data_IF_483217098696
#
_entry.id   IF_483217098696
#
_cell.length_a   1.000
_cell.length_b   1.000
_cell.length_c   1.000
_cell.angle_alpha   90.00
_cell.angle_beta   90.00
_cell.angle_gamma   90.00
#
_symmetry.space_group_name_H-M   'P 1'
#
loop_
_entity.id
_entity.type
_entity.pdbx_description
1 polymer ?
#
# COMPACT_ATOMS: atom_id res chain seq x y z
N UNK A 1 -12.87 -2.80 10.82
CA UNK A 1 -11.75 -3.34 10.29
C UNK A 1 -10.09 -2.10 10.10
N UNK A 2 -9.39 -2.08 10.81
CA UNK A 2 -8.19 -1.08 10.66
C UNK A 2 -7.59 -1.29 9.15
N UNK A 3 -7.49 -0.34 8.23
CA UNK A 3 -6.54 -0.65 7.48
C UNK A 3 -5.28 -0.62 7.65
N UNK A 4 -4.05 -1.55 7.20
CA UNK A 4 -2.95 -1.52 7.53
C UNK A 4 -2.10 -0.08 7.11
N UNK A 5 -1.69 0.29 8.40
CA UNK A 5 -1.40 1.39 7.97
C UNK A 5 0.59 1.31 9.01
N UNK A 6 1.23 1.66 8.05
CA UNK A 6 2.66 1.31 8.46
C UNK A 6 2.75 3.26 9.00
N UNK A 7 3.30 3.33 10.85
CA UNK A 7 3.20 4.62 11.17
C UNK A 7 4.64 4.90 11.13
N UNK A 8 5.62 5.90 10.66
CA UNK A 8 6.65 6.20 10.71
C UNK A 8 6.57 7.07 12.07
N UNK A 9 7.66 6.21 12.79
CA UNK A 9 7.67 6.94 14.08
C UNK A 9 8.63 7.00 14.29
N UNK A 10 9.44 7.79 13.75
CA UNK A 10 10.98 8.12 13.92
C UNK A 10 11.34 8.50 15.10
N UNK A 11 11.67 7.48 16.52
CA UNK A 11 12.45 8.65 17.23
C UNK A 11 13.92 8.84 17.32
N UNK A 12 13.55 9.73 16.75
CA UNK A 12 14.81 10.35 16.42
C UNK A 12 15.37 11.26 17.85
N UNK A 13 16.82 11.30 17.85
CA UNK A 13 17.87 12.09 18.87
C UNK A 13 17.42 13.40 18.76
N UNK A 14 16.53 14.08 17.84
CA UNK A 14 16.33 15.05 17.35
C UNK A 14 16.55 16.00 18.86
N UNK A 15 15.78 15.84 19.62
CA UNK A 15 15.92 16.59 21.85
C UNK A 15 17.37 17.01 21.68
N UNK A 16 18.08 15.83 21.42
CA UNK A 16 20.49 16.04 21.52
C UNK A 16 20.29 17.18 20.88
N UNK A 17 20.01 17.22 19.70
CA UNK A 17 20.72 18.30 18.41
C UNK A 17 19.76 19.82 18.63
N UNK A 18 18.47 19.64 19.24
CA UNK A 18 18.31 20.66 19.50
C UNK A 18 18.21 21.81 20.24
N UNK A 19 19.30 20.70 21.37
CA UNK A 19 19.70 21.70 22.76
C UNK A 19 21.31 22.37 21.93
N UNK A 20 21.56 22.26 21.27
CA UNK A 20 23.20 22.94 20.75
C UNK A 20 22.65 23.61 19.67
N UNK A 21 21.63 24.29 19.55
CA UNK A 21 21.30 24.85 18.15
C UNK A 21 20.43 26.51 18.74
N UNK A 22 21.23 27.35 17.88
CA UNK A 22 20.63 28.73 18.37
C UNK A 22 19.00 29.37 17.86
N UNK A 23 18.47 30.03 17.98
CA UNK A 23 17.12 30.53 17.70
C UNK A 23 16.31 30.01 16.07
N UNK A 24 17.96 30.04 15.43
CA UNK A 24 17.72 29.80 13.80
C UNK A 24 17.16 28.05 13.79
N UNK A 25 18.17 27.55 14.47
CA UNK A 25 17.81 25.66 14.98
C UNK A 25 16.22 25.55 15.32
N UNK A 26 15.91 26.52 16.46
CA UNK A 26 14.79 25.74 16.90
C UNK A 26 13.50 25.85 16.02
N UNK A 27 13.37 26.21 14.84
CA UNK A 27 12.28 26.70 14.03
C UNK A 27 12.67 26.14 12.50
N UNK A 28 13.96 25.95 12.20
CA UNK A 28 14.68 25.15 10.68
C UNK A 28 14.17 23.44 11.39
N UNK A 29 14.87 23.06 12.19
CA UNK A 29 14.43 21.67 12.49
C UNK A 29 13.19 21.12 12.44
N UNK A 30 12.18 21.67 12.97
CA UNK A 30 10.80 21.09 12.97
C UNK A 30 10.26 21.69 11.49
N UNK A 31 10.80 22.19 11.08
CA UNK A 31 10.84 22.36 9.50
C UNK A 31 11.08 21.70 8.29
N UNK A 32 12.32 21.14 8.96
CA UNK A 32 13.29 20.11 7.98
C UNK A 32 12.43 18.72 8.00
N UNK A 33 12.53 18.33 9.32
CA UNK A 33 11.73 16.93 9.94
C UNK A 33 10.53 16.62 8.86
N UNK A 34 9.72 17.93 9.21
CA UNK A 34 8.06 17.92 8.66
C UNK A 34 8.20 17.03 6.77
N UNK A 35 9.39 18.15 6.03
CA UNK A 35 9.79 17.60 4.82
C UNK A 35 10.62 16.57 4.81
N UNK A 36 11.00 16.27 5.99
CA UNK A 36 11.90 15.00 5.53
C UNK A 36 10.81 13.67 5.48
N UNK A 37 10.52 13.90 6.29
CA UNK A 37 9.41 12.99 6.52
C UNK A 37 8.29 12.57 5.50
N UNK A 38 7.72 13.74 5.01
CA UNK A 38 7.17 13.90 3.96
C UNK A 38 7.86 12.77 2.51
N UNK A 39 8.91 13.28 2.62
CA UNK A 39 9.94 12.65 1.08
C UNK A 39 9.99 11.58 0.93
N UNK A 40 10.26 11.33 3.05
CA UNK A 40 10.23 9.76 3.15
C UNK A 40 9.33 9.03 2.37
N UNK A 41 8.12 9.29 3.32
CA UNK A 41 6.66 8.83 3.08
C UNK A 41 6.55 8.17 1.06
N UNK A 42 6.84 9.73 1.10
CA UNK A 42 6.59 9.45 -0.53
C UNK A 42 7.50 8.42 -1.28
N UNK A 43 8.88 8.82 -0.86
CA UNK A 43 9.64 7.72 -1.38
C UNK A 43 9.84 6.06 -1.29
N UNK A 44 9.29 6.03 -0.24
CA UNK A 44 8.75 4.51 0.13
C UNK A 44 7.32 3.97 -0.18
N UNK A 45 6.46 4.72 -0.47
CA UNK A 45 5.49 4.47 -1.27
C UNK A 45 5.72 4.30 -2.68
N UNK A 46 6.84 4.73 -3.30
CA UNK A 46 7.51 3.94 -4.64
C UNK A 46 7.98 3.12 -4.30
N UNK A 47 8.57 2.93 -3.28
CA UNK A 47 9.43 1.86 -3.21
C UNK A 47 8.92 0.37 -3.13
N UNK A 48 7.69 0.67 -2.11
CA UNK A 48 6.21 -0.17 -2.20
C UNK A 48 5.68 -0.75 -3.58
N UNK A 49 5.39 0.16 -4.58
CA UNK A 49 5.18 -0.14 -5.82
C UNK A 49 6.25 -1.05 -6.36
N UNK A 50 7.11 -0.64 -6.47
CA UNK A 50 8.40 -1.07 -7.33
C UNK A 50 8.50 -2.58 -6.81
N UNK A 51 8.45 -2.92 -5.47
CA UNK A 51 8.20 -4.03 -5.01
C UNK A 51 7.32 -5.01 -5.25
N UNK A 52 5.87 -4.39 -4.72
CA UNK A 52 4.75 -5.26 -5.24
C UNK A 52 4.80 -6.18 -6.45
N UNK A 53 4.90 -6.35 -7.67
CA UNK A 53 5.26 -6.82 -8.67
C UNK A 53 6.29 -8.31 -8.39
N UNK A 54 7.11 -8.48 -7.06
CA UNK A 54 7.70 -9.30 -7.18
C UNK A 54 6.98 -10.19 -5.85
N UNK A 55 5.86 -9.86 -5.34
CA UNK A 55 5.65 -10.81 -4.04
C UNK A 55 3.90 -10.60 -4.26
N UNK A 56 3.42 -10.23 -5.67
CA UNK A 56 2.03 -10.41 -5.62
C UNK A 56 1.86 -10.68 -7.14
N UNK A 57 0.99 -11.59 -7.55
CA UNK A 57 0.93 -12.01 -9.09
C UNK A 57 0.25 -10.91 -9.62
N UNK A 58 0.70 -10.83 -10.61
CA UNK A 58 0.60 -9.95 -11.73
C UNK A 58 -0.33 -8.51 -11.16
N UNK A 59 -0.27 -7.97 -9.81
CA UNK A 59 -0.82 -6.40 -9.83
C UNK A 59 -1.34 -5.83 -10.89
N UNK A 60 -2.66 -5.50 -10.86
CA UNK A 60 -3.78 -4.19 -11.76
C UNK A 60 -2.85 -3.08 -11.50
N UNK A 61 -2.58 -2.13 -12.55
CA UNK A 61 -2.47 -0.78 -12.74
C UNK A 61 -3.12 0.07 -11.38
N UNK A 62 -4.32 0.02 -11.10
CA UNK A 62 -5.30 -0.05 -9.49
C UNK A 62 -4.71 -0.08 -8.44
N UNK A 63 -4.59 -1.95 -8.19
CA UNK A 63 -3.75 -2.00 -7.23
C UNK A 63 -2.69 -1.75 -6.81
N UNK A 64 -1.38 -0.76 -7.92
CA UNK A 64 -0.56 -0.32 -7.75
C UNK A 64 -0.48 1.07 -7.32
N UNK A 65 -1.57 1.92 -7.88
CA UNK A 65 -1.98 3.03 -7.78
C UNK A 65 -2.62 2.98 -6.51
N UNK A 66 -3.32 2.50 -5.39
CA UNK A 66 -3.98 2.88 -4.11
C UNK A 66 -3.14 1.95 -3.29
N UNK A 67 -1.50 1.99 -3.93
CA UNK A 67 -0.70 2.65 -2.98
C UNK A 67 -0.66 3.60 -2.52
N UNK A 68 -0.91 4.48 -1.53
CA UNK A 68 -0.65 6.18 -1.18
C UNK A 68 0.22 6.14 0.23
N UNK A 69 0.08 7.45 0.02
CA UNK A 69 1.22 8.11 1.54
C UNK A 69 0.41 9.43 1.68
N UNK A 70 0.52 9.95 2.96
CA UNK A 70 0.37 10.71 2.98
C UNK A 70 1.84 11.56 4.34
N UNK A 71 1.67 12.60 3.84
CA UNK A 71 2.85 13.83 4.52
C UNK A 71 2.25 14.16 6.09
N UNK A 72 3.33 14.54 6.91
CA UNK A 72 2.66 14.89 8.22
C UNK A 72 1.89 16.13 8.21
N UNK A 73 1.43 16.52 8.85
CA UNK A 73 0.55 17.82 9.12
C UNK A 73 1.19 18.94 9.75
N UNK A 74 1.66 20.02 9.36
CA UNK A 74 2.25 21.28 10.45
C UNK A 74 1.35 20.76 11.49
N UNK A 75 2.17 20.82 12.89
CA UNK A 75 1.84 21.15 13.95
C UNK A 75 2.83 21.76 14.86
N UNK A 76 2.20 22.72 15.53
CA UNK A 76 3.44 23.46 16.28
C UNK A 76 3.63 22.45 17.68
N UNK A 77 2.72 21.42 18.43
CA UNK A 77 2.70 20.57 19.56
C UNK A 77 2.61 18.88 19.25
N UNK A 78 2.43 18.47 17.80
CA UNK A 78 2.38 17.35 17.55
C UNK A 78 3.65 16.86 16.87
N UNK A 79 4.20 15.74 17.39
CA UNK A 79 5.46 15.09 16.90
C UNK A 79 4.94 14.60 15.14
N UNK A 80 5.85 15.13 14.55
CA UNK A 80 4.85 15.12 12.88
C UNK A 80 5.33 13.49 12.53
N UNK A 81 4.16 12.90 11.93
CA UNK A 81 4.13 11.60 11.44
C UNK A 81 3.88 11.81 9.85
N UNK A 82 4.18 10.84 9.32
CA UNK A 82 3.70 10.53 8.10
C UNK A 82 3.49 8.98 7.88
N UNK A 83 2.38 8.64 6.48
CA UNK A 83 2.00 7.40 6.40
C UNK A 83 2.24 7.23 5.18
N UNK A 84 2.00 5.50 5.24
CA UNK A 84 2.52 4.78 4.24
C UNK A 84 1.11 3.76 4.36
N UNK A 85 -0.15 3.13 3.00
CA UNK A 85 -0.69 3.01 2.84
C UNK A 85 -1.47 2.03 2.08
N UNK A 86 -2.57 1.40 1.84
CA UNK A 86 -3.35 1.03 0.84
C UNK A 86 -4.29 1.88 1.17
N UNK A 87 -5.21 1.94 -0.03
CA UNK A 87 -6.58 1.96 0.18
C UNK A 87 -7.67 0.70 0.80
N UNK A 88 -8.43 1.56 1.36
CA UNK A 88 -9.52 0.51 2.13
C UNK A 88 -9.76 -0.87 1.35
N UNK A 89 -10.03 -0.53 -0.41
CA UNK A 89 -10.33 -1.29 -0.92
C UNK A 89 -9.42 -2.80 -1.21
N UNK A 90 -8.11 -2.14 -1.52
CA UNK A 90 -7.01 -2.56 -1.50
C UNK A 90 -6.55 -3.53 -0.01
N UNK A 91 -6.75 -3.17 0.41
CA UNK A 91 -6.54 -3.24 2.03
C UNK A 91 -7.36 -4.77 2.56
N UNK A 92 -8.33 -4.65 2.58
CA UNK A 92 -9.43 -6.29 2.56
C UNK A 92 -9.18 -7.26 1.93
N UNK A 93 -7.94 -7.63 0.88
CA UNK A 93 -7.80 -8.42 0.17
C UNK A 93 -6.18 -8.46 0.51
N UNK A 94 -5.34 -7.48 0.14
CA UNK A 94 -3.98 -7.35 0.58
C UNK A 94 -3.44 -7.75 1.95
N UNK A 95 -4.13 -7.91 2.86
CA UNK A 95 -3.69 -8.39 4.34
C UNK A 95 -3.76 -9.34 4.17
N UNK A 96 -4.14 -9.96 3.56
CA UNK A 96 -3.95 -11.69 3.48
C UNK A 96 -2.23 -12.01 3.39
N UNK A 97 -2.33 -11.67 2.32
CA UNK A 97 -1.06 -11.54 1.34
C UNK A 97 0.63 -10.95 2.85
N UNK A 98 0.19 -9.96 3.43
CA UNK A 98 1.07 -9.40 4.27
C UNK A 98 1.23 -10.40 5.61
N UNK A 99 -0.11 -10.43 5.86
CA UNK A 99 -0.22 -10.89 7.58
C UNK A 99 0.06 -12.51 7.99
N UNK A 100 -0.47 -12.94 5.94
CA UNK A 100 -0.93 -14.53 6.56
C UNK A 100 -2.88 -14.52 7.22
N UNK A 101 -3.27 -15.87 7.14
CA UNK A 101 -4.05 -16.01 7.52
C UNK A 101 -5.42 -16.80 7.04
N UNK A 102 -6.69 -16.85 7.84
CA UNK A 102 -7.46 -17.37 7.43
C UNK A 102 -8.41 -16.24 6.40
N UNK A 103 -8.81 -16.00 4.89
CA UNK A 103 -9.69 -15.75 4.71
C UNK A 103 -11.16 -15.93 5.00
N UNK A 104 -12.16 -15.44 5.29
CA UNK A 104 -13.67 -16.19 5.70
C UNK A 104 -14.31 -16.53 4.99
N UNK A 105 -15.21 -17.48 4.97
CA UNK A 105 -15.86 -17.67 3.72
C UNK A 105 -17.20 -17.04 3.42
N UNK A 106 -17.28 -16.66 2.23
CA UNK A 106 -18.66 -15.77 1.61
C UNK A 106 -19.16 -16.70 0.63
N UNK A 107 -20.67 -16.82 1.07
CA UNK A 107 -21.33 -17.44 -0.42
C UNK A 107 -21.35 -16.71 -1.35
N UNK A 108 -21.80 -17.45 -2.53
CA UNK A 108 -21.33 -16.71 -3.94
C UNK A 108 -20.20 -16.45 -4.61
N UNK A 109 -19.31 -16.81 -3.76
CA UNK A 109 -17.76 -16.43 -4.31
C UNK A 109 -17.85 -17.59 -4.93
N UNK A 110 -16.95 -17.53 -6.41
CA UNK A 110 -16.43 -18.30 -7.63
C UNK A 110 -15.18 -18.10 -7.73
N UNK A 111 -14.49 -19.65 -7.98
CA UNK A 111 -13.54 -19.50 -8.59
C UNK A 111 -13.33 -20.06 -9.74
N UNK A 112 -12.33 -19.60 -10.79
CA UNK A 112 -12.00 -19.77 -12.03
C UNK A 112 -11.53 -21.36 -12.07
N UNK A 113 -12.05 -22.01 -13.13
CA UNK A 113 -11.33 -23.35 -13.62
C UNK A 113 -10.40 -23.02 -14.98
N UNK A 114 -9.57 -24.02 -14.96
CA UNK A 114 -8.31 -24.51 -16.02
C UNK A 114 -9.37 -23.98 -17.19
N UNK A 115 -10.79 -24.10 -17.32
CA UNK A 115 -11.54 -23.88 -18.65
C UNK A 115 -11.64 -22.75 -18.80
N UNK A 116 -11.56 -21.77 -17.87
CA UNK A 116 -11.75 -19.85 -18.07
C UNK A 116 -10.89 -19.26 -18.30
N UNK A 117 -11.04 -18.82 -19.35
CA UNK A 117 -9.75 -17.94 -19.84
C UNK A 117 -9.59 -16.29 -19.09
N UNK A 118 -8.51 -16.49 -18.09
CA UNK A 118 -8.55 -15.24 -17.05
C UNK A 118 -8.22 -14.06 -17.88
N UNK A 119 -7.84 -12.89 -17.86
CA UNK A 119 -7.47 -11.20 -18.08
C UNK A 119 -5.78 -11.60 -17.88
N UNK A 120 -5.06 -10.66 -18.27
CA UNK A 120 -3.06 -10.62 -18.10
C UNK A 120 -2.81 -10.60 -16.88
N UNK A 121 -3.81 -9.86 -15.98
CA UNK A 121 -3.87 -9.78 -14.09
C UNK A 121 -4.18 -10.80 -13.83
N UNK A 122 -4.87 -12.16 -14.53
CA UNK A 122 -4.96 -13.30 -13.24
C UNK A 122 -7.15 -13.21 -12.91
N UNK A 123 -7.23 -12.25 -13.49
CA UNK A 123 -8.67 -12.12 -13.32
C UNK A 123 -9.69 -12.45 -13.83
N UNK A 124 -10.75 -12.90 -13.45
CA UNK A 124 -11.89 -13.11 -14.31
C UNK A 124 -12.26 -12.31 -15.22
N UNK A 125 -12.91 -12.63 -16.62
CA UNK A 125 -13.35 -11.31 -17.20
C UNK A 125 -15.06 -11.26 -16.97
N UNK A 126 -15.35 -9.85 -17.12
CA UNK A 126 -16.64 -9.82 -16.89
C UNK A 126 -16.95 -10.40 -15.69
N UNK A 127 -16.52 -10.02 -14.41
CA UNK A 127 -16.47 -11.14 -13.02
C UNK A 127 -18.18 -10.56 -12.66
N UNK A 128 -18.85 -9.17 -12.80
CA UNK A 128 -20.03 -8.85 -12.86
C UNK A 128 -21.26 -9.88 -12.85
N UNK A 129 -22.20 -10.43 -12.03
CA UNK A 129 -23.27 -11.37 -12.23
C UNK A 129 -23.07 -12.52 -13.06
N UNK A 130 -21.26 -13.40 -12.58
CA UNK A 130 -21.20 -14.40 -13.39
C UNK A 130 -22.68 -15.17 -13.27
N UNK A 131 -22.82 -15.52 -12.03
CA UNK A 131 -24.01 -16.35 -11.85
C UNK A 131 -25.40 -16.00 -13.20
N UNK A 132 -25.84 -14.81 -12.70
CA UNK A 132 -26.68 -14.45 -13.85
C UNK A 132 -26.71 -14.51 -15.40
N UNK A 133 -25.17 -14.43 -15.85
CA UNK A 133 -24.95 -14.47 -17.19
C UNK A 133 -24.62 -16.19 -17.42
N UNK A 134 -24.64 -17.05 -17.08
CA UNK A 134 -24.67 -18.30 -16.79
C UNK A 134 -26.05 -18.86 -16.68
N UNK A 135 -27.28 -18.61 -16.12
CA UNK A 135 -28.03 -18.90 -15.54
C UNK A 135 -29.02 -19.43 -17.15
N UNK A 136 -29.46 -18.69 -17.73
CA UNK A 136 -29.99 -18.69 -19.09
C UNK A 136 -29.05 -18.81 -20.65
N UNK A 137 -28.21 -19.72 -19.88
CA UNK A 137 -27.34 -19.99 -21.37
C UNK A 137 -27.56 -21.24 -21.70
N UNK A 138 -27.99 -21.45 -23.27
CA UNK A 138 -27.85 -22.62 -23.64
C UNK A 138 -26.20 -23.46 -23.05
N UNK A 139 -26.94 -25.11 -23.20
CA UNK A 139 -25.97 -26.00 -22.81
C UNK A 139 -25.23 -26.14 -21.35
N UNK A 140 -25.49 -24.68 -20.66
CA UNK A 140 -24.93 -25.06 -19.08
C UNK A 140 -25.88 -24.81 -18.17
N UNK A 141 -25.23 -25.36 -16.71
CA UNK A 141 -26.10 -25.57 -16.10
C UNK A 141 -25.82 -25.04 -14.34
N UNK A 142 -25.86 -24.71 -13.49
CA UNK A 142 -25.82 -24.17 -11.98
C UNK A 142 -26.09 -25.13 -11.33
N UNK A 143 -24.97 -25.79 -10.19
CA UNK A 143 -26.20 -26.95 -8.87
C UNK A 143 -25.11 -26.45 -8.13
N UNK A 144 -24.93 -27.10 -6.83
CA UNK A 144 -24.52 -26.82 -5.59
C UNK A 144 -23.14 -26.78 -5.21
N UNK A 145 -22.11 -27.41 -6.65
CA UNK A 145 -20.90 -27.32 -6.35
C UNK A 145 -20.23 -26.14 -7.61
N UNK A 146 -21.28 -25.59 -8.39
CA UNK A 146 -20.51 -24.74 -9.35
C UNK A 146 -21.33 -24.61 -10.46
N UNK A 147 -20.83 -23.54 -11.53
CA UNK A 147 -21.25 -23.35 -12.90
C UNK A 147 -20.30 -24.35 -13.92
N UNK A 148 -21.37 -25.30 -14.53
CA UNK A 148 -20.96 -26.34 -15.98
C UNK A 148 -21.55 -25.95 -17.30
N UNK A 149 -20.54 -26.50 -18.56
CA UNK A 149 -21.11 -26.55 -20.09
C UNK A 149 -21.36 -27.93 -19.92
N UNK A 150 -22.28 -28.06 -20.50
CA UNK A 150 -22.87 -29.62 -21.41
C UNK A 150 -21.59 -29.55 -22.65
N UNK A 151 -20.72 -31.02 -22.42
CA UNK A 151 -20.39 -30.95 -23.84
C UNK A 151 -20.80 -32.32 -24.48
N UNK A 152 -19.96 -32.44 -25.45
CA UNK A 152 -20.16 -33.97 -26.06
C UNK A 152 -19.39 -34.79 -25.36
N UNK A 153 -18.15 -34.74 -24.63
CA UNK A 153 -17.46 -35.83 -24.06
C UNK A 153 -17.53 -36.01 -22.87
N UNK A 154 -19.25 -34.99 -22.26
CA UNK A 154 -19.50 -34.80 -20.85
C UNK A 154 -19.76 -33.28 -19.97
N UNK A 155 -19.74 -33.18 -19.10
CA UNK A 155 -19.91 -32.09 -18.25
C UNK A 155 -18.05 -31.39 -17.86
N UNK A 156 -18.27 -30.25 -18.54
CA UNK A 156 -16.85 -29.10 -18.23
C UNK A 156 -17.46 -28.08 -17.21
N UNK A 157 -16.75 -28.48 -16.04
CA UNK A 157 -16.24 -27.22 -15.15
C UNK A 157 -15.63 -25.99 -15.24
N UNK A 158 -16.80 -24.93 -15.60
CA UNK A 158 -16.20 -23.41 -15.79
C UNK A 158 -15.88 -22.72 -14.25
N UNK A 159 -16.24 -23.25 -13.37
CA UNK A 159 -16.52 -22.28 -12.00
C UNK A 159 -17.03 -23.36 -10.99
N UNK A 160 -16.30 -23.07 -9.96
CA UNK A 160 -16.54 -24.15 -8.74
C UNK A 160 -16.95 -22.86 -7.48
N UNK A 161 -18.07 -23.16 -7.05
CA UNK A 161 -18.43 -22.51 -5.65
C UNK A 161 -17.42 -22.76 -4.77
N UNK A 162 -16.83 -21.58 -3.84
CA UNK A 162 -15.61 -21.67 -2.65
C UNK A 162 -17.23 -22.11 -1.71
N UNK A 163 -16.10 -23.45 -0.53
CA UNK A 163 -17.34 -24.06 0.49
C UNK A 163 -16.73 -24.15 1.42
N UNK A 164 -15.58 -23.45 1.66
CA UNK A 164 -14.74 -23.51 3.14
C UNK A 164 -13.95 -22.21 3.03
N UNK A 165 -13.42 -21.77 3.89
CA UNK A 165 -12.42 -20.46 4.20
C UNK A 165 -10.90 -21.08 3.21
N UNK A 166 -10.42 -19.69 3.06
CA UNK A 166 -8.86 -20.33 2.32
C UNK A 166 -7.87 -20.02 3.52
N UNK A 167 -6.98 -20.34 3.65
CA UNK A 167 -6.22 -20.09 4.13
C UNK A 167 -5.19 -19.73 3.11
N UNK A 168 -4.02 -18.21 3.70
CA UNK A 168 -3.36 -17.57 2.80
C UNK A 168 -2.12 -17.54 3.51
N UNK A 169 -0.74 -17.86 2.97
CA UNK A 169 0.64 -17.40 3.27
C UNK A 169 0.94 -16.08 3.19
N UNK A 170 2.09 -15.86 4.57
CA UNK A 170 2.48 -14.86 4.21
C UNK A 170 3.67 -14.28 3.02
N UNK A 171 3.15 -14.10 1.77
CA UNK A 171 3.81 -13.65 0.83
C UNK A 171 4.73 -12.36 0.04
N UNK A 172 4.21 -11.24 0.73
CA UNK A 172 4.13 -9.98 0.77
C UNK A 172 4.91 -9.07 2.10
N UNK A 173 6.23 -8.90 2.13
CA UNK A 173 6.93 -8.70 3.55
C UNK A 173 6.87 -7.19 3.45
N UNK A 174 5.65 -6.25 3.71
CA UNK A 174 5.47 -5.13 3.63
C UNK A 174 6.24 -4.26 4.41
N UNK A 175 6.07 -4.72 6.06
CA UNK A 175 6.87 -4.20 6.97
C UNK A 175 7.89 -4.33 7.23
N UNK A 176 8.62 -5.40 6.46
CA UNK A 176 10.02 -5.52 6.65
C UNK A 176 10.57 -4.46 5.80
N UNK A 177 10.21 -4.52 4.71
CA UNK A 177 10.52 -3.76 3.55
C UNK A 177 10.25 -1.69 3.95
N UNK A 178 9.66 -1.74 4.45
CA UNK A 178 9.45 -0.27 5.05
C UNK A 178 10.38 0.06 6.00
N UNK A 179 10.38 -1.04 7.46
CA UNK A 179 11.57 -0.71 8.47
C UNK A 179 12.71 -0.82 7.66
N UNK A 180 13.26 -2.22 6.49
CA UNK A 180 14.88 -2.11 6.36
C UNK A 180 15.02 -0.44 5.33
N UNK A 181 14.08 0.34 4.59
CA UNK A 181 14.25 1.52 4.28
C UNK A 181 14.18 2.63 4.72
N UNK A 182 13.15 2.52 5.71
CA UNK A 182 13.04 3.70 6.28
C UNK A 182 13.85 4.44 6.41
N UNK A 183 14.56 4.09 7.33
CA UNK A 183 16.01 4.79 8.05
C UNK A 183 16.76 5.52 7.36
N UNK A 184 17.34 4.70 6.10
CA UNK A 184 18.46 5.46 5.31
C UNK A 184 17.69 6.29 4.48
N UNK A 185 16.26 5.96 4.11
CA UNK A 185 15.77 7.53 3.30
C UNK A 185 15.58 8.23 3.87
N UNK A 186 15.44 8.41 5.35
CA UNK A 186 15.15 9.39 5.70
C UNK A 186 16.26 9.93 6.04
N UNK A 187 17.50 9.49 6.72
CA UNK A 187 18.82 10.37 6.88
C UNK A 187 19.32 10.92 5.59
N UNK A 188 19.21 10.46 4.35
CA UNK A 188 19.35 10.85 3.21
C UNK A 188 18.90 12.73 2.96
N UNK A 189 17.22 12.34 2.86
CA UNK A 189 16.77 13.49 3.23
C UNK A 189 16.61 14.89 4.15
N UNK A 190 16.93 14.09 5.46
CA UNK A 190 16.94 15.12 6.62
C UNK A 190 18.40 15.61 6.16
N UNK A 191 19.54 15.15 6.04
CA UNK A 191 21.20 15.50 5.69
C UNK A 191 20.85 17.17 4.30
N UNK A 192 20.22 16.50 3.31
CA UNK A 192 19.93 17.53 2.00
C UNK A 192 18.64 18.16 2.27
N UNK A 193 17.91 18.15 3.23
CA UNK A 193 16.67 19.11 3.30
C UNK A 193 16.90 20.10 4.40
N UNK A 194 18.12 19.68 5.23
CA UNK A 194 18.75 20.67 6.34
C UNK A 194 19.87 21.62 5.29
N UNK A 195 20.73 21.11 4.79
CA UNK A 195 21.36 21.89 4.00
C UNK A 195 20.65 23.02 2.93
N UNK A 196 19.38 22.46 2.13
CA UNK A 196 19.21 23.22 1.95
C UNK A 196 18.19 24.59 2.81
N UNK A 197 18.08 24.06 3.67
CA UNK A 197 16.82 25.03 4.09
C UNK A 197 17.74 26.06 5.23
N UNK A 198 19.04 25.78 5.83
CA UNK A 198 19.95 26.72 6.00
C UNK A 198 20.03 27.77 4.92
N UNK A 199 20.84 26.87 3.75
CA UNK A 199 20.94 28.25 2.69
C UNK A 199 20.06 28.79 2.64
N UNK A 200 18.84 28.24 2.29
CA UNK A 200 17.53 29.49 2.34
C UNK A 200 17.36 30.56 3.11
N UNK A 201 17.65 30.05 4.64
CA UNK A 201 17.54 31.36 5.65
C UNK A 201 18.80 32.09 5.70
N UNK A 202 19.82 31.45 5.53
CA UNK A 202 21.29 32.56 5.38
C UNK A 202 21.06 33.56 3.84
N UNK A 203 20.23 33.09 2.96
CA UNK A 203 19.91 34.02 1.47
C UNK A 203 18.86 34.85 2.35
N UNK A 204 17.75 34.46 3.01
CA UNK A 204 16.78 35.91 3.45
C UNK A 204 17.37 36.71 4.72
N UNK A 205 18.71 36.06 5.48
CA UNK A 205 19.44 37.48 6.14
C UNK A 205 19.87 38.34 5.72
N UNK A 206 20.60 37.51 4.52
CA UNK A 206 21.41 38.49 3.84
C UNK A 206 20.89 39.56 3.01
N UNK A 207 19.22 39.46 2.97
CA UNK A 207 18.25 40.24 1.99
C UNK A 207 18.01 40.93 3.09
N UNK A 208 18.07 40.81 4.23
CA UNK A 208 17.07 41.83 5.17
C UNK A 208 15.81 41.42 5.67
N UNK A 209 15.69 40.44 5.14
CA UNK A 209 14.24 39.25 5.25
C UNK A 209 13.90 38.73 6.55
N UNK A 210 14.79 38.44 7.20
CA UNK A 210 15.15 37.79 8.57
C UNK A 210 15.81 38.55 8.95
N UNK A 211 15.25 39.46 10.72
CA UNK A 211 16.23 39.72 11.38
C UNK A 211 16.91 38.79 12.72
N UNK A 212 17.96 38.41 13.10
CA UNK A 212 18.38 37.41 13.90
C UNK A 212 18.25 38.16 15.07
#
# INVERSE_FOLDING_TARGET
>A
MATPQVKLDIKSNIKRFTKGLNKVGKSQIPFTTNETIGNTAFTLRNATVKEMPRHVDRPTNKTLKDVRYQAPKRSKTALPVGYVYFSPLVSTWLKYSIEGGSRPYKKGRVLPTRNITLNNFGNIRNHRNIISTFRNKKNHFINSTGIFKRTKSGNQALYIFEKRAVQYKKTFPFFDIMNKKSINIFNFFFQKNLQKNIAKTNELINKGVLRI
#
